data_IF_540892455246
#
_entry.id   IF_540892455246
#
_cell.length_a   1.000
_cell.length_b   1.000
_cell.length_c   1.000
_cell.angle_alpha   90.00
_cell.angle_beta   90.00
_cell.angle_gamma   90.00
#
_symmetry.space_group_name_H-M   'P 1'
#
loop_
_entity.id
_entity.type
_entity.pdbx_description
1 polymer ?
#
# COMPACT_ATOMS: atom_id res chain seq x y z
N UNK A 1 10.91 -19.07 34.04
CA UNK A 1 11.48 -18.42 32.60
C UNK A 1 11.08 -17.03 32.60
N UNK A 2 12.21 -16.47 31.97
CA UNK A 2 12.32 -15.00 32.43
C UNK A 2 11.53 -14.63 30.33
N UNK A 3 10.14 -14.35 30.61
CA UNK A 3 9.16 -14.02 29.74
C UNK A 3 9.51 -12.54 29.77
N UNK A 4 9.65 -12.08 28.14
CA UNK A 4 9.90 -10.82 27.96
C UNK A 4 7.91 -10.28 27.45
N UNK A 5 7.49 -8.99 27.88
CA UNK A 5 6.67 -8.72 27.60
C UNK A 5 5.73 -8.84 25.87
N UNK A 6 6.54 -9.06 25.17
CA UNK A 6 6.21 -9.60 23.73
C UNK A 6 6.00 -11.12 24.14
N UNK A 7 6.82 -11.66 24.60
CA UNK A 7 6.85 -13.12 24.37
C UNK A 7 5.28 -13.49 25.50
N UNK A 8 5.06 -12.73 26.31
CA UNK A 8 3.49 -12.93 26.83
C UNK A 8 2.17 -12.68 26.13
N UNK A 9 2.13 -11.23 25.33
CA UNK A 9 2.10 -11.07 24.17
C UNK A 9 0.97 -12.26 22.83
N UNK A 10 2.55 -12.86 22.78
CA UNK A 10 2.79 -14.00 21.77
C UNK A 10 1.92 -15.60 22.73
N UNK A 11 1.67 -15.47 23.44
CA UNK A 11 1.31 -16.43 24.12
C UNK A 11 0.03 -16.47 24.24
N UNK A 12 -0.74 -14.92 24.88
CA UNK A 12 -2.18 -14.33 24.79
C UNK A 12 -2.76 -14.58 23.54
N UNK A 13 -2.12 -14.42 22.14
CA UNK A 13 -2.42 -15.10 21.10
C UNK A 13 -2.69 -15.81 20.73
N UNK A 14 -1.89 -17.20 21.06
CA UNK A 14 -2.07 -18.39 20.80
C UNK A 14 -2.92 -19.34 21.81
N UNK A 15 -3.78 -18.77 23.02
CA UNK A 15 -4.43 -18.75 24.01
C UNK A 15 -5.66 -18.75 23.06
N UNK A 16 -5.84 -17.23 22.43
CA UNK A 16 -6.96 -16.88 21.69
C UNK A 16 -6.96 -17.60 20.58
N UNK A 17 -6.14 -18.45 19.37
CA UNK A 17 -6.21 -19.44 18.62
C UNK A 17 -6.81 -20.76 19.00
N UNK A 18 -6.63 -21.05 19.97
CA UNK A 18 -6.90 -22.25 20.82
C UNK A 18 -8.44 -22.19 20.86
N UNK A 19 -8.98 -21.04 21.78
CA UNK A 19 -10.37 -20.80 21.90
C UNK A 19 -10.80 -20.77 20.80
N UNK A 20 -10.53 -19.84 19.23
CA UNK A 20 -11.12 -19.82 18.14
C UNK A 20 -11.69 -21.68 17.63
N UNK A 21 -9.89 -22.14 17.78
CA UNK A 21 -10.11 -23.74 17.08
C UNK A 21 -10.91 -24.53 17.72
N UNK A 22 -11.51 -24.22 19.16
CA UNK A 22 -12.20 -25.00 19.77
C UNK A 22 -14.18 -24.74 19.18
N UNK A 23 -13.97 -23.70 19.03
CA UNK A 23 -14.94 -23.10 18.66
C UNK A 23 -15.08 -23.58 17.35
N UNK A 24 -14.61 -23.04 16.22
CA UNK A 24 -15.00 -23.97 15.04
C UNK A 24 -14.94 -25.33 14.91
N UNK A 25 -14.74 -26.25 15.87
CA UNK A 25 -14.22 -27.69 16.15
C UNK A 25 -16.39 -27.83 16.36
N UNK A 26 -16.27 -26.69 17.60
CA UNK A 26 -18.02 -27.16 17.48
C UNK A 26 -19.22 -26.38 16.80
N UNK A 27 -18.84 -26.30 15.15
CA UNK A 27 -19.49 -25.62 13.77
C UNK A 27 -19.51 -24.40 14.55
N UNK A 28 -18.57 -23.74 15.23
CA UNK A 28 -19.44 -22.05 15.07
C UNK A 28 -18.31 -21.00 13.99
N UNK A 29 -19.24 -20.27 13.29
CA UNK A 29 -18.51 -20.29 12.44
C UNK A 29 -17.54 -18.53 13.15
N UNK A 30 -16.57 -18.29 13.07
CA UNK A 30 -15.56 -17.56 13.40
C UNK A 30 -15.39 -16.05 13.07
N UNK A 31 -15.65 -15.27 14.29
CA UNK A 31 -15.59 -13.65 13.73
C UNK A 31 -14.51 -13.37 13.38
N UNK A 32 -14.30 -11.88 13.03
CA UNK A 32 -12.75 -11.04 13.24
C UNK A 32 -11.91 -11.49 14.04
N UNK A 33 -11.69 -11.26 14.92
CA UNK A 33 -10.18 -11.24 15.85
C UNK A 33 -10.22 -13.13 15.93
N UNK A 34 -10.97 -13.95 16.09
CA UNK A 34 -10.86 -15.49 15.97
C UNK A 34 -9.94 -15.84 14.88
N UNK A 35 -10.93 -15.36 13.81
CA UNK A 35 -9.91 -15.62 12.60
C UNK A 35 -8.29 -15.11 12.47
N UNK A 36 -8.65 -13.66 12.81
CA UNK A 36 -6.96 -12.92 12.78
C UNK A 36 -6.21 -14.25 13.91
N UNK A 37 -6.81 -14.38 15.33
CA UNK A 37 -5.72 -15.24 16.14
C UNK A 37 -4.93 -16.37 15.44
N UNK A 38 -6.17 -17.31 14.99
CA UNK A 38 -6.31 -18.48 14.05
C UNK A 38 -4.10 -18.59 13.20
N UNK A 39 -4.82 -17.38 11.99
CA UNK A 39 -4.30 -17.21 11.29
C UNK A 39 -2.42 -16.30 11.65
N UNK A 40 -2.70 -16.20 12.65
CA UNK A 40 -1.44 -15.19 13.34
C UNK A 40 -0.94 -16.73 13.64
N UNK A 41 -1.44 -17.38 14.68
CA UNK A 41 -0.58 -18.67 15.52
C UNK A 41 0.05 -19.70 14.55
N UNK A 42 -0.95 -19.84 12.92
CA UNK A 42 -0.75 -20.65 11.94
C UNK A 42 1.37 -20.05 11.57
N UNK A 43 1.26 -18.64 11.39
CA UNK A 43 2.35 -18.23 11.09
C UNK A 43 3.65 -18.20 11.98
N UNK A 44 3.41 -18.15 13.54
CA UNK A 44 3.78 -18.29 14.84
C UNK A 44 4.12 -19.71 15.03
N UNK A 45 3.34 -20.59 14.83
CA UNK A 45 4.09 -21.92 14.77
C UNK A 45 5.19 -22.66 13.40
N UNK A 46 4.80 -22.36 12.33
CA UNK A 46 5.56 -22.55 11.33
C UNK A 46 6.64 -21.89 10.71
N UNK A 47 7.05 -20.34 11.43
CA UNK A 47 8.28 -20.52 12.30
C UNK A 47 8.84 -20.85 12.51
N UNK A 48 8.26 -21.30 14.16
CA UNK A 48 8.91 -22.52 14.72
C UNK A 48 9.51 -23.49 14.44
N UNK A 49 9.13 -23.95 14.08
CA UNK A 49 8.63 -25.02 12.69
C UNK A 49 10.07 -25.46 11.57
N UNK A 50 10.34 -23.82 11.56
CA UNK A 50 11.91 -23.55 10.46
C UNK A 50 11.26 -23.43 8.82
N UNK A 51 9.89 -23.18 8.78
CA UNK A 51 9.47 -22.77 7.15
C UNK A 51 10.19 -21.14 7.51
N UNK A 52 10.43 -21.19 6.08
CA UNK A 52 11.16 -19.74 5.72
C UNK A 52 9.35 -18.73 5.48
N UNK A 53 9.96 -17.64 5.70
CA UNK A 53 9.23 -16.36 5.28
C UNK A 53 7.86 -16.56 4.51
N UNK A 54 9.21 -16.67 3.19
CA UNK A 54 8.32 -16.61 1.56
C UNK A 54 6.91 -17.83 1.74
N UNK A 55 7.47 -18.95 2.31
CA UNK A 55 6.81 -19.94 2.09
C UNK A 55 5.41 -19.90 3.42
N UNK A 56 5.42 -19.19 4.32
CA UNK A 56 4.35 -18.47 5.28
C UNK A 56 3.28 -17.63 4.80
N UNK A 57 4.70 -16.65 3.83
CA UNK A 57 3.65 -15.76 2.87
C UNK A 57 2.78 -15.81 2.07
N UNK A 58 3.21 -17.24 0.92
CA UNK A 58 2.45 -18.09 0.41
C UNK A 58 1.26 -18.64 0.45
N UNK A 59 1.02 -19.07 1.74
CA UNK A 59 0.32 -19.63 2.81
C UNK A 59 -0.13 -21.25 1.97
N UNK A 60 -0.64 -21.93 2.59
CA UNK A 60 -1.29 -23.57 1.95
C UNK A 60 -1.46 -22.99 0.62
N UNK A 61 -1.05 -24.13 -0.41
CA UNK A 61 -1.56 -24.16 -1.79
C UNK A 61 -2.32 -25.12 -2.22
N UNK A 62 -2.78 -25.68 -3.24
CA UNK A 62 -3.68 -26.65 -3.27
C UNK A 62 -2.05 -26.99 -4.10
N UNK A 63 -2.69 -28.69 -3.41
CA UNK A 63 -3.52 -29.71 -2.85
C UNK A 63 -3.73 -29.54 -1.53
N UNK A 64 -2.99 -28.73 -1.05
CA UNK A 64 -2.97 -28.25 0.79
C UNK A 64 -4.10 -27.43 0.90
N UNK A 65 -4.98 -28.05 2.21
CA UNK A 65 -6.24 -27.09 2.14
C UNK A 65 -5.44 -25.46 2.73
N UNK A 66 -6.59 -24.64 2.91
CA UNK A 66 -6.29 -23.23 3.41
C UNK A 66 -6.01 -23.27 4.71
N UNK A 67 -5.21 -22.49 5.25
CA UNK A 67 -5.98 -22.33 7.03
C UNK A 67 -7.20 -22.11 7.25
N UNK A 68 -7.53 -21.10 6.37
CA UNK A 68 -9.03 -21.02 6.80
C UNK A 68 -9.96 -20.99 5.75
N UNK A 69 -11.03 -21.34 5.51
CA UNK A 69 -12.00 -21.08 4.08
C UNK A 69 -12.85 -20.37 4.95
N UNK A 70 -13.69 -19.74 3.59
CA UNK A 70 -14.80 -18.96 4.02
C UNK A 70 -15.97 -19.34 4.48
N UNK A 71 -16.39 -20.46 4.89
CA UNK A 71 -17.09 -21.49 5.52
C UNK A 71 -16.88 -21.17 6.76
N UNK A 72 -15.68 -21.38 7.31
CA UNK A 72 -15.23 -21.03 8.58
C UNK A 72 -15.28 -19.86 9.46
N UNK A 73 -16.03 -19.06 8.37
CA UNK A 73 -16.70 -17.35 9.17
C UNK A 73 -17.16 -17.36 9.21
N UNK A 74 -17.77 -15.98 10.09
CA UNK A 74 -19.17 -15.00 9.71
C UNK A 74 -19.21 -14.39 8.52
N UNK A 75 -20.36 -13.79 8.19
CA UNK A 75 -20.52 -13.34 6.88
C UNK A 75 -20.02 -11.82 7.17
N UNK A 76 -18.68 -11.53 5.82
CA UNK A 76 -18.09 -10.54 5.37
C UNK A 76 -16.99 -10.23 6.44
N UNK A 77 -16.48 -11.75 7.54
CA UNK A 77 -15.18 -11.64 7.94
C UNK A 77 -14.38 -11.27 6.90
N UNK A 78 -14.35 -12.77 6.00
CA UNK A 78 -13.29 -12.68 4.97
C UNK A 78 -12.65 -11.56 3.96
N UNK A 79 -13.76 -10.52 4.11
CA UNK A 79 -13.49 -9.15 3.22
C UNK A 79 -12.82 -7.76 4.45
N UNK A 80 -12.79 -8.48 5.75
CA UNK A 80 -12.32 -7.29 6.35
C UNK A 80 -10.76 -7.69 6.50
N UNK A 81 -10.34 -8.96 6.38
CA UNK A 81 -8.67 -9.46 6.49
C UNK A 81 -8.23 -8.98 4.78
N UNK A 82 -7.95 -8.36 4.35
CA UNK A 82 -7.38 -7.75 3.19
C UNK A 82 -5.42 -8.41 3.65
N UNK A 83 -5.15 -7.73 4.37
CA UNK A 83 -3.79 -7.80 4.90
C UNK A 83 -3.54 -8.18 6.19
N UNK A 84 -2.98 -9.10 6.99
CA UNK A 84 -2.34 -9.23 8.17
C UNK A 84 -0.74 -9.56 8.19
N UNK A 85 -0.41 -8.27 8.91
CA UNK A 85 1.23 -8.31 9.48
C UNK A 85 1.64 -9.22 10.77
N UNK A 86 2.46 -10.00 10.64
CA UNK A 86 2.99 -11.02 11.63
C UNK A 86 4.41 -10.57 12.00
N UNK A 87 4.91 -10.86 13.06
CA UNK A 87 5.96 -10.39 13.61
C UNK A 87 6.61 -12.00 14.45
N UNK A 88 7.11 -12.82 13.66
CA UNK A 88 7.54 -14.10 13.89
C UNK A 88 9.28 -14.42 14.22
N UNK A 89 9.88 -15.47 15.34
CA UNK A 89 10.95 -15.20 15.56
C UNK A 89 11.31 -16.78 14.83
N UNK A 90 11.92 -16.56 13.78
CA UNK A 90 12.51 -17.69 13.00
C UNK A 90 14.46 -18.08 13.28
N UNK A 91 14.50 -19.35 13.11
CA UNK A 91 16.12 -19.44 13.07
C UNK A 91 16.94 -18.60 13.12
N UNK A 92 16.89 -18.05 12.09
CA UNK A 92 17.86 -16.26 11.86
C UNK A 92 16.87 -15.30 12.35
N UNK A 93 16.47 -15.12 13.62
CA UNK A 93 15.64 -13.99 13.84
C UNK A 93 14.08 -13.55 13.95
N UNK A 94 14.12 -12.74 14.29
CA UNK A 94 12.86 -11.90 14.05
C UNK A 94 12.53 -11.60 13.01
N UNK A 95 11.36 -11.44 12.08
CA UNK A 95 10.67 -11.06 10.88
C UNK A 95 9.31 -11.22 10.84
N UNK A 96 8.79 -10.08 9.95
CA UNK A 96 8.04 -9.60 9.41
C UNK A 96 7.13 -10.68 8.73
N UNK A 97 6.07 -11.38 8.58
CA UNK A 97 5.19 -12.06 7.79
C UNK A 97 4.09 -11.38 7.11
N UNK A 98 4.17 -11.07 5.93
CA UNK A 98 2.72 -10.66 5.36
C UNK A 98 1.99 -11.40 4.67
N UNK A 99 0.78 -11.69 5.19
CA UNK A 99 -0.22 -12.71 4.41
C UNK A 99 -1.63 -11.59 4.29
N UNK A 100 -1.00 -11.71 2.61
CA UNK A 100 -1.99 -11.04 2.12
C UNK A 100 -3.12 -12.01 1.14
N UNK A 101 -4.42 -11.35 1.33
CA UNK A 101 -5.56 -12.09 1.30
C UNK A 101 -5.68 -13.33 1.62
N UNK A 102 -5.50 -13.05 2.95
CA UNK A 102 -5.35 -14.72 3.54
C UNK A 102 -6.74 -15.82 3.64
N UNK A 103 -7.77 -15.35 3.10
CA UNK A 103 -8.74 -15.91 3.04
C UNK A 103 -9.01 -16.51 1.31
N UNK A 104 -8.91 -17.52 1.13
CA UNK A 104 -9.42 -17.71 -0.56
C UNK A 104 -10.50 -17.08 -0.93
N UNK A 105 -10.86 -16.57 -2.32
CA UNK A 105 -11.50 -16.02 -3.04
C UNK A 105 -12.11 -17.19 -3.40
N UNK A 106 -13.53 -16.76 -3.47
CA UNK A 106 -14.62 -17.45 -4.53
C UNK A 106 -14.97 -16.90 -5.79
N UNK A 107 -14.68 -17.98 -6.74
CA UNK A 107 -15.48 -17.76 -7.90
C UNK A 107 -16.83 -17.58 -8.48
N UNK A 108 -17.15 -16.95 -7.63
CA UNK A 108 -19.39 -17.42 -7.72
C UNK A 108 -19.38 -15.55 -7.46
N UNK A 109 -19.76 -15.15 -8.40
CA UNK A 109 -20.62 -13.84 -8.14
C UNK A 109 -21.67 -14.02 -7.59
N UNK A 110 -22.38 -13.15 -6.43
CA UNK A 110 -23.20 -13.31 -5.56
C UNK A 110 -23.09 -11.76 -4.80
N UNK A 111 -24.37 -11.30 -4.46
CA UNK A 111 -24.31 -10.35 -3.26
C UNK A 111 -23.12 -10.89 -2.20
N UNK A 112 -22.47 -10.23 -1.78
CA UNK A 112 -21.82 -10.38 -0.67
C UNK A 112 -22.05 -9.29 0.66
N UNK A 113 -21.92 -9.80 2.16
CA UNK A 113 -21.67 -8.85 3.47
C UNK A 113 -20.18 -7.74 2.84
N UNK A 114 -19.76 -7.08 2.76
CA UNK A 114 -18.67 -5.92 2.78
C UNK A 114 -19.07 -5.14 4.07
N UNK A 115 -18.48 -5.00 4.95
CA UNK A 115 -18.84 -4.36 6.26
C UNK A 115 -17.84 -2.69 5.77
N UNK A 116 -18.46 -1.74 5.76
CA UNK A 116 -17.76 -0.74 5.48
C UNK A 116 -17.85 -0.34 3.53
N UNK A 117 -18.02 -1.03 3.47
CA UNK A 117 -17.92 -0.32 1.62
C UNK A 117 -18.33 0.32 0.81
N UNK A 118 -17.83 0.85 0.25
CA UNK A 118 -17.94 1.99 0.02
C UNK A 118 -18.67 1.86 -1.70
N UNK A 119 -19.94 2.13 -1.92
CA UNK A 119 -20.88 2.28 -3.06
C UNK A 119 -20.23 3.27 -3.79
N UNK A 120 -19.96 3.61 -5.13
CA UNK A 120 -20.17 4.34 -5.68
C UNK A 120 -20.73 4.39 -6.96
N UNK A 121 -21.39 5.32 -7.51
CA UNK A 121 -22.33 5.37 -8.76
C UNK A 121 -21.60 4.11 -9.82
N UNK A 122 -22.45 3.47 -10.35
CA UNK A 122 -21.79 2.72 -11.32
C UNK A 122 -21.41 3.71 -12.86
N UNK A 123 -22.31 4.58 -12.76
CA UNK A 123 -21.88 5.56 -13.88
C UNK A 123 -21.59 7.11 -14.10
N UNK A 124 -20.94 6.89 -12.87
CA UNK A 124 -20.01 8.25 -12.66
C UNK A 124 -18.86 8.29 -13.51
N UNK A 125 -18.76 9.40 -14.18
CA UNK A 125 -17.43 9.96 -14.56
C UNK A 125 -16.45 10.39 -13.91
N UNK A 126 -15.10 9.70 -14.36
CA UNK A 126 -13.94 9.66 -13.58
C UNK A 126 -13.90 11.67 -12.91
N UNK A 127 -13.42 11.72 -11.84
CA UNK A 127 -13.46 13.02 -10.94
C UNK A 127 -12.05 13.79 -11.51
N UNK A 128 -12.42 14.58 -12.57
CA UNK A 128 -11.60 16.00 -12.85
C UNK A 128 -10.69 16.99 -12.29
N UNK A 129 -9.42 16.62 -12.01
CA UNK A 129 -8.90 17.79 -11.40
C UNK A 129 -7.88 18.81 -12.44
N UNK A 130 -7.59 19.38 -11.73
CA UNK A 130 -7.17 20.90 -12.40
C UNK A 130 -8.10 21.61 -13.16
N UNK A 131 -9.30 21.48 -13.57
CA UNK A 131 -10.07 21.55 -14.58
C UNK A 131 -10.02 23.58 -14.52
N UNK A 132 -9.50 24.09 -15.99
CA UNK A 132 -9.45 25.18 -16.36
C UNK A 132 -7.62 25.69 -16.33
N UNK A 133 -7.60 25.14 -15.85
CA UNK A 133 -5.89 25.50 -15.75
C UNK A 133 -5.04 25.29 -16.97
N UNK A 134 -4.26 26.43 -17.78
CA UNK A 134 -3.35 26.48 -18.28
C UNK A 134 -2.43 25.22 -18.20
N UNK A 135 -2.22 24.47 -19.15
CA UNK A 135 -1.53 22.92 -19.01
C UNK A 135 -0.53 23.33 -20.11
N UNK A 136 1.18 23.32 -19.67
CA UNK A 136 2.24 23.37 -20.05
C UNK A 136 2.54 21.72 -20.37
N UNK A 137 3.08 21.15 -21.30
CA UNK A 137 3.92 20.11 -22.36
C UNK A 137 5.04 20.57 -22.03
N UNK A 138 5.59 19.28 -21.07
CA UNK A 138 7.20 19.47 -21.43
C UNK A 138 7.59 18.23 -21.79
N UNK A 139 8.85 17.91 -22.03
CA UNK A 139 9.40 16.22 -22.38
C UNK A 139 10.86 16.64 -21.31
N UNK A 140 10.55 15.45 -20.40
CA UNK A 140 11.89 15.35 -19.43
C UNK A 140 12.36 14.53 -19.65
N UNK A 141 13.41 14.33 -19.99
CA UNK A 141 14.73 12.97 -19.65
C UNK A 141 15.34 12.97 -18.58
N UNK A 142 15.68 11.98 -17.86
CA UNK A 142 16.60 11.69 -16.64
C UNK A 142 17.39 11.35 -17.28
N UNK A 143 18.89 12.36 -16.76
CA UNK A 143 20.07 11.85 -17.85
C UNK A 143 21.36 11.44 -16.69
N UNK A 144 20.51 11.33 -15.48
CA UNK A 144 21.28 9.91 -14.21
C UNK A 144 21.13 8.76 -14.56
N UNK A 145 22.08 8.15 -13.33
CA UNK A 145 22.28 5.90 -13.56
C UNK A 145 21.10 6.10 -12.86
N UNK A 146 20.23 6.68 -11.80
CA UNK A 146 19.55 6.54 -10.86
C UNK A 146 17.92 6.88 -11.38
N UNK A 147 17.03 6.04 -11.19
CA UNK A 147 15.67 6.70 -11.44
C UNK A 147 15.10 8.04 -10.06
N UNK A 148 14.55 9.12 -10.87
CA UNK A 148 14.02 10.13 -9.97
C UNK A 148 12.79 9.86 -9.87
N UNK A 149 12.13 10.54 -9.00
CA UNK A 149 10.27 10.56 -8.87
C UNK A 149 9.73 11.97 -8.21
N UNK A 150 9.03 12.65 -8.48
CA UNK A 150 8.86 13.55 -8.49
C UNK A 150 6.72 14.15 -8.32
N UNK A 151 6.91 14.30 -7.00
CA UNK A 151 5.23 14.78 -6.60
C UNK A 151 4.93 16.27 -6.98
N UNK A 152 3.76 15.44 -7.19
CA UNK A 152 1.95 16.34 -7.38
C UNK A 152 2.58 17.88 -7.31
N UNK A 153 2.67 18.24 -6.34
CA UNK A 153 3.06 19.88 -5.60
C UNK A 153 4.65 20.09 -5.51
N UNK A 154 5.32 19.53 -5.84
CA UNK A 154 6.76 19.48 -5.86
C UNK A 154 6.57 21.40 -7.03
N UNK A 155 7.39 22.48 -6.56
CA UNK A 155 7.64 23.26 -7.36
C UNK A 155 8.81 22.55 -9.25
N UNK A 156 8.16 22.01 -9.80
CA UNK A 156 9.14 21.15 -11.20
C UNK A 156 9.59 22.01 -11.24
N UNK A 157 10.39 23.74 -11.71
CA UNK A 157 11.83 24.06 -11.60
C UNK A 157 12.55 23.47 -11.00
N UNK A 158 12.44 23.28 -9.87
CA UNK A 158 13.17 23.23 -8.82
C UNK A 158 13.77 21.54 -8.33
N UNK A 159 13.02 20.72 -9.43
CA UNK A 159 13.21 19.26 -9.87
C UNK A 159 14.37 18.84 -9.62
N UNK A 160 15.39 17.99 -9.44
CA UNK A 160 16.21 17.00 -9.58
C UNK A 160 17.15 18.09 -11.12
N UNK A 161 18.40 18.35 -11.17
CA UNK A 161 18.86 19.31 -11.89
C UNK A 161 19.04 18.04 -12.97
N UNK A 162 19.10 16.70 -12.74
CA UNK A 162 19.69 15.96 -13.61
C UNK A 162 18.35 15.49 -14.74
N UNK A 163 17.53 16.35 -14.38
CA UNK A 163 16.05 16.22 -15.08
C UNK A 163 16.01 17.13 -16.70
N UNK A 164 16.72 16.71 -17.71
CA UNK A 164 16.61 17.53 -18.67
C UNK A 164 15.25 17.88 -19.15
N UNK A 165 14.85 18.96 -19.06
CA UNK A 165 13.26 19.68 -19.18
C UNK A 165 13.63 20.43 -20.83
N UNK A 166 12.71 19.99 -21.44
CA UNK A 166 12.82 20.84 -23.28
C UNK A 166 11.41 21.47 -23.35
N UNK A 167 11.11 22.57 -24.28
CA UNK A 167 12.32 23.05 -24.56
C UNK A 167 13.53 23.99 -23.76
N UNK A 168 13.27 24.30 -22.42
CA UNK A 168 14.31 24.59 -20.78
C UNK A 168 13.32 24.52 -19.69
N UNK A 169 14.48 24.22 -19.19
CA UNK A 169 13.84 24.71 -17.70
C UNK A 169 12.99 25.96 -17.21
N UNK A 170 12.61 27.00 -17.75
CA UNK A 170 11.96 27.68 -17.23
C UNK A 170 10.14 27.39 -17.70
N UNK A 171 10.36 26.66 -18.54
CA UNK A 171 8.83 26.39 -18.92
C UNK A 171 8.31 26.04 -17.46
N UNK A 172 8.95 25.30 -16.66
CA UNK A 172 8.20 24.61 -15.36
C UNK A 172 8.46 25.66 -14.55
N UNK A 173 9.01 26.98 -14.60
CA UNK A 173 8.98 28.06 -13.33
C UNK A 173 7.58 28.01 -13.22
N UNK A 174 7.57 27.93 -11.54
CA UNK A 174 5.95 28.57 -11.14
C UNK A 174 5.21 27.12 -11.31
N UNK A 175 5.41 26.19 -11.82
CA UNK A 175 4.41 24.82 -12.19
C UNK A 175 4.83 23.86 -11.27
N UNK A 176 3.72 22.72 -11.32
CA UNK A 176 3.70 21.46 -11.03
C UNK A 176 3.32 20.32 -11.26
N UNK A 177 2.80 19.75 -11.44
CA UNK A 177 2.85 18.31 -12.01
C UNK A 177 0.94 18.32 -12.63
N UNK A 178 0.60 18.10 -13.48
CA UNK A 178 -0.84 18.15 -13.81
C UNK A 178 -1.44 16.67 -13.71
N UNK A 179 -1.45 16.19 -12.10
CA UNK A 179 -1.72 14.97 -11.73
C UNK A 179 -2.07 14.96 -10.48
N UNK A 180 -2.86 13.73 -9.69
CA UNK A 180 -3.80 13.68 -8.55
C UNK A 180 -3.02 13.89 -7.62
N UNK A 181 -3.72 14.65 -6.40
CA UNK A 181 -2.62 15.33 -5.21
C UNK A 181 -2.44 14.03 -4.48
N UNK A 182 -1.29 13.89 -3.75
CA UNK A 182 -0.53 13.17 -3.55
C UNK A 182 0.24 12.08 -4.34
N UNK A 183 -0.36 12.30 -5.55
CA UNK A 183 0.93 11.08 -6.43
C UNK A 183 1.86 11.53 -7.00
N UNK A 184 2.92 10.80 -7.75
CA UNK A 184 4.15 11.28 -8.52
C UNK A 184 4.26 10.73 -9.37
N UNK A 185 5.28 11.61 -10.61
CA UNK A 185 5.28 10.91 -11.50
C UNK A 185 7.31 10.47 -11.15
N UNK A 186 7.49 9.00 -12.04
CA UNK A 186 8.41 8.60 -11.72
C UNK A 186 9.29 8.74 -13.24
N UNK A 187 11.25 8.91 -13.02
CA UNK A 187 11.68 9.09 -14.78
C UNK A 187 12.72 8.25 -14.71
N UNK A 188 12.76 7.28 -15.10
CA UNK A 188 13.78 5.96 -15.10
C UNK A 188 15.12 6.62 -15.75
N UNK A 189 16.47 6.40 -15.91
CA UNK A 189 17.06 6.79 -16.77
C UNK A 189 17.30 6.60 -18.27
N UNK A 190 17.64 7.73 -18.74
CA UNK A 190 17.43 7.73 -19.92
C UNK A 190 16.70 7.66 -20.93
N UNK A 191 14.96 8.16 -20.08
CA UNK A 191 14.05 7.28 -20.99
C UNK A 191 13.11 9.16 -20.96
N UNK A 192 12.94 9.63 -22.19
CA UNK A 192 12.20 10.60 -22.10
C UNK A 192 10.64 10.47 -21.87
N UNK A 193 10.27 11.38 -21.17
CA UNK A 193 8.69 11.28 -20.82
C UNK A 193 8.01 12.38 -20.77
N UNK A 194 6.85 12.59 -21.99
CA UNK A 194 6.13 13.89 -21.87
C UNK A 194 5.11 13.67 -20.66
N UNK A 195 4.81 14.92 -20.26
CA UNK A 195 4.27 15.50 -18.81
C UNK A 195 3.70 16.54 -18.96
N UNK A 196 2.87 16.48 -18.54
CA UNK A 196 1.94 17.86 -18.11
C UNK A 196 2.47 18.60 -16.84
N UNK A 197 2.15 19.96 -16.86
CA UNK A 197 2.56 21.10 -15.57
C UNK A 197 1.02 21.61 -15.74
N UNK A 198 0.73 22.43 -14.26
CA UNK A 198 0.28 23.49 -14.36
C UNK A 198 0.17 24.50 -13.68
N UNK A 199 0.38 25.70 -13.43
CA UNK A 199 0.63 26.47 -12.44
C UNK A 199 0.20 26.35 -10.50
N UNK A 200 1.36 26.50 -10.13
CA UNK A 200 1.24 27.02 -8.53
C UNK A 200 0.10 27.70 -8.54
N UNK A 201 -0.84 27.55 -7.29
CA UNK A 201 -1.69 28.33 -7.17
C UNK A 201 -1.72 28.67 -5.48
N UNK A 202 -3.12 29.45 -5.14
CA UNK A 202 -2.99 30.36 -4.08
C UNK A 202 -1.76 31.47 -4.00
N UNK A 203 -1.25 31.44 -3.10
CA UNK A 203 -0.33 32.85 -2.44
C UNK A 203 0.80 32.99 -3.58
N UNK A 204 0.84 31.47 -4.49
CA UNK A 204 2.01 31.77 -5.23
C UNK A 204 3.58 31.76 -4.65
N UNK A 205 3.61 31.38 -2.87
CA UNK A 205 4.90 31.65 -2.36
C UNK A 205 5.93 30.13 -2.33
N UNK A 206 6.89 30.06 -2.87
CA UNK A 206 7.66 28.55 -3.08
C UNK A 206 8.81 29.07 -1.88
N UNK A 207 8.84 28.71 -0.78
CA UNK A 207 9.90 28.06 0.41
C UNK A 207 10.38 26.61 0.79
N UNK A 208 11.11 26.82 0.67
CA UNK A 208 12.42 25.54 1.03
C UNK A 208 12.63 24.85 -0.25
N UNK A 209 12.44 23.69 -0.50
CA UNK A 209 12.55 22.48 -1.45
C UNK A 209 14.86 22.62 -2.05
N UNK A 210 14.84 23.40 -2.72
CA UNK A 210 16.44 23.25 -3.55
C UNK A 210 16.86 24.82 -3.47
N UNK A 211 16.17 25.82 -2.29
CA UNK A 211 16.23 27.29 -2.47
C UNK A 211 16.57 28.51 -3.60
N UNK A 212 16.18 27.83 -4.99
CA UNK A 212 16.08 28.38 -6.52
C UNK A 212 15.79 30.06 -6.20
N UNK A 213 14.20 29.61 -5.98
CA UNK A 213 13.02 30.81 -5.79
C UNK A 213 12.84 31.07 -4.21
N UNK A 214 13.12 30.66 -2.85
CA UNK A 214 12.93 31.15 -1.51
C UNK A 214 12.39 32.01 -1.21
N UNK A 215 10.94 32.34 -1.91
CA UNK A 215 9.95 33.31 -1.60
C UNK A 215 8.78 33.63 -2.79
N UNK A 216 8.57 35.03 -2.93
CA UNK A 216 7.35 35.04 -4.05
C UNK A 216 7.29 34.44 -4.78
N UNK A 217 6.71 34.48 -6.27
CA UNK A 217 7.32 34.06 -7.72
C UNK A 217 6.72 35.35 -8.33
N UNK A 218 7.54 35.34 -8.98
CA UNK A 218 7.83 36.91 -9.86
C UNK A 218 7.23 36.13 -10.95
N UNK A 219 6.52 37.71 -11.70
CA UNK A 219 5.82 37.31 -13.05
C UNK A 219 7.04 37.15 -13.75
#
# INVERSE_FOLDING_TARGET
MHLTPHEQERLMIHVAADVARKRKERGVALNYPEAVAILTAYVLEGARDGASVEKLMAMPQPPDPPVLTREDLMEGVAEMISDLQIEATFPDGTKMVTLRDPIPQVTKKGTRLHPGKIDHPRDADPVAFNVGREVTTVTVTNTDDRPVQVGSHYHFYEANALLGIEPDRDAAYGKRLNIPAGSSVRFEPNCPLEVELVPIEGKRVIEGLNGKVGGELHA
#
